data_IF_038878677427
#
_entry.id   IF_038878677427
#
_cell.length_a   1.000
_cell.length_b   1.000
_cell.length_c   1.000
_cell.angle_alpha   90.00
_cell.angle_beta   90.00
_cell.angle_gamma   90.00
#
_symmetry.space_group_name_H-M   'P 1'
#
loop_
_entity.id
_entity.type
_entity.pdbx_description
1 polymer ?
#
# COMPACT_ATOMS: atom_id res chain seq x y z
N UNK A 1 41.59 -38.57 -25.72
CA UNK A 1 41.17 -38.31 -27.02
C UNK A 1 39.91 -37.77 -26.63
N UNK A 2 39.71 -36.54 -27.20
CA UNK A 2 40.08 -36.19 -29.04
C UNK A 2 38.04 -36.27 -29.34
N UNK A 3 37.26 -35.30 -29.19
CA UNK A 3 37.04 -34.50 -30.74
C UNK A 3 35.67 -33.27 -30.36
N UNK A 4 36.44 -32.15 -30.67
CA UNK A 4 35.62 -31.03 -31.14
C UNK A 4 35.17 -31.21 -32.39
N UNK A 5 34.22 -30.63 -33.08
CA UNK A 5 34.10 -29.49 -34.21
C UNK A 5 33.03 -29.09 -33.68
N UNK A 6 32.64 -27.74 -34.81
CA UNK A 6 32.91 -26.61 -35.50
C UNK A 6 31.54 -25.59 -35.48
N UNK A 7 31.98 -24.67 -35.38
CA UNK A 7 31.38 -23.15 -36.06
C UNK A 7 30.55 -23.59 -37.12
N UNK A 8 29.49 -22.73 -37.21
CA UNK A 8 28.47 -21.95 -38.22
C UNK A 8 28.20 -21.16 -37.90
N UNK A 9 29.43 -19.79 -38.42
CA UNK A 9 28.62 -18.44 -38.97
C UNK A 9 27.74 -18.38 -40.13
N UNK A 10 26.68 -17.68 -39.84
CA UNK A 10 25.89 -17.06 -40.33
C UNK A 10 25.26 -15.85 -40.53
N UNK A 11 26.35 -14.79 -41.75
CA UNK A 11 26.16 -13.34 -41.45
C UNK A 11 24.78 -12.89 -42.31
N UNK A 12 23.87 -11.50 -42.73
CA UNK A 12 23.32 -11.28 -43.27
C UNK A 12 22.32 -10.92 -43.95
N UNK A 13 21.40 -10.35 -43.52
CA UNK A 13 20.90 -8.77 -44.37
C UNK A 13 20.31 -8.10 -43.59
N UNK A 14 20.80 -6.91 -43.95
CA UNK A 14 20.10 -5.55 -43.68
C UNK A 14 19.42 -5.26 -44.81
N UNK A 15 18.10 -4.53 -44.49
CA UNK A 15 16.81 -4.21 -45.14
C UNK A 15 16.57 -2.97 -44.85
N UNK A 16 17.29 -1.78 -44.84
CA UNK A 16 16.26 -0.19 -45.07
C UNK A 16 15.39 -0.08 -45.56
N UNK A 17 14.41 0.30 -45.14
CA UNK A 17 12.96 1.10 -45.62
C UNK A 17 12.73 2.59 -45.10
N UNK A 18 13.61 3.42 -45.57
CA UNK A 18 13.12 4.80 -45.45
C UNK A 18 11.47 4.96 -45.75
N UNK A 19 10.63 5.21 -45.26
CA UNK A 19 9.36 6.00 -45.31
C UNK A 19 9.14 7.29 -45.08
N UNK A 20 9.15 8.11 -45.85
CA UNK A 20 8.81 9.74 -45.81
C UNK A 20 7.42 9.64 -45.99
N UNK A 21 6.66 10.41 -44.90
CA UNK A 21 5.10 10.33 -45.00
C UNK A 21 5.10 12.12 -44.82
N UNK A 22 4.65 12.96 -45.36
CA UNK A 22 4.40 14.12 -45.55
C UNK A 22 3.35 14.66 -44.67
N UNK A 23 3.95 16.22 -43.97
CA UNK A 23 2.85 16.84 -43.27
C UNK A 23 1.78 17.27 -43.90
N UNK A 24 0.88 17.13 -43.56
CA UNK A 24 -0.57 18.27 -44.22
C UNK A 24 -0.88 18.77 -43.31
N UNK A 25 -0.37 20.35 -43.66
CA UNK A 25 -1.56 21.55 -42.85
C UNK A 25 -2.81 21.36 -43.20
N UNK A 26 -3.59 21.29 -42.04
CA UNK A 26 -5.29 21.79 -42.50
C UNK A 26 -5.07 23.27 -41.72
N UNK A 27 -5.91 24.24 -42.42
CA UNK A 27 -6.17 25.51 -42.36
C UNK A 27 -6.58 25.46 -41.43
N UNK A 28 -6.91 27.40 -40.25
CA UNK A 28 -7.47 27.53 -39.70
C UNK A 28 -8.84 27.89 -40.07
N UNK A 29 -9.89 28.07 -39.74
CA UNK A 29 -11.29 28.65 -40.15
C UNK A 29 -12.20 28.80 -38.69
N UNK A 30 -12.20 30.42 -38.96
CA UNK A 30 -13.05 31.39 -38.08
C UNK A 30 -14.22 31.06 -37.64
N UNK A 31 -14.46 30.48 -36.23
CA UNK A 31 -15.57 30.60 -35.56
C UNK A 31 -15.62 32.13 -34.34
N UNK A 32 -16.78 32.71 -34.09
CA UNK A 32 -16.74 34.02 -33.19
C UNK A 32 -16.83 33.70 -32.14
N UNK A 33 -16.30 34.84 -31.37
CA UNK A 33 -16.24 35.34 -30.43
C UNK A 33 -17.51 36.22 -29.83
N UNK A 34 -18.09 35.10 -28.84
CA UNK A 34 -19.41 35.93 -28.10
C UNK A 34 -18.46 36.91 -26.93
N UNK A 35 -18.90 37.71 -27.13
CA UNK A 35 -18.69 38.80 -25.68
C UNK A 35 -20.08 38.35 -25.02
N UNK A 36 -18.96 38.58 -24.00
CA UNK A 36 -20.63 38.42 -23.10
C UNK A 36 -19.78 39.13 -22.02
N UNK A 37 -20.31 40.86 -22.52
CA UNK A 37 -20.29 41.95 -21.24
C UNK A 37 -21.61 41.84 -20.18
N UNK A 38 -20.99 41.47 -18.87
CA UNK A 38 -22.14 42.03 -17.97
C UNK A 38 -21.34 43.01 -16.92
N UNK A 39 -20.68 43.95 -17.11
CA UNK A 39 -20.17 44.57 -15.86
C UNK A 39 -21.96 45.37 -15.38
N UNK A 40 -21.69 45.15 -14.13
CA UNK A 40 -22.60 45.71 -13.00
C UNK A 40 -21.76 46.37 -12.00
N UNK A 41 -21.03 47.41 -11.88
CA UNK A 41 -20.24 48.39 -10.75
C UNK A 41 -21.60 48.14 -9.85
N UNK A 42 -21.56 48.01 -8.55
CA UNK A 42 -22.30 48.49 -7.52
C UNK A 42 -21.39 48.85 -6.70
N UNK A 43 -21.37 50.37 -6.39
CA UNK A 43 -20.27 50.71 -5.80
C UNK A 43 -21.40 51.15 -4.51
N UNK A 44 -21.09 50.70 -3.50
CA UNK A 44 -22.08 50.63 -1.92
C UNK A 44 -20.44 50.89 -1.19
N UNK A 45 -20.19 52.57 -0.69
CA UNK A 45 -19.37 52.78 0.07
C UNK A 45 -20.13 52.63 1.84
N UNK A 46 -19.64 51.64 2.04
CA UNK A 46 -20.19 51.42 3.60
C UNK A 46 -19.07 51.62 4.29
N UNK A 47 -19.21 52.19 5.48
CA UNK A 47 -18.30 52.32 7.01
C UNK A 47 -17.31 50.77 6.88
N UNK A 48 -16.04 51.04 7.18
CA UNK A 48 -14.72 50.12 7.76
C UNK A 48 -15.70 49.62 9.23
N UNK A 49 -15.20 48.25 8.48
CA UNK A 49 -15.74 47.30 10.25
C UNK A 49 -14.76 47.36 10.66
N UNK A 50 -14.97 47.34 11.81
CA UNK A 50 -13.95 47.54 12.98
C UNK A 50 -13.32 46.00 13.25
N UNK A 51 -11.77 45.80 13.05
CA UNK A 51 -10.87 44.69 13.48
C UNK A 51 -11.17 44.10 14.71
N UNK A 52 -12.49 43.07 15.18
CA UNK A 52 -12.44 42.07 15.97
C UNK A 52 -11.54 41.08 16.35
N UNK A 53 -10.62 40.64 17.30
CA UNK A 53 -9.36 39.78 16.81
C UNK A 53 -10.34 38.22 16.81
N UNK A 54 -9.48 37.59 15.80
CA UNK A 54 -9.70 36.52 15.49
C UNK A 54 -9.95 35.45 16.53
N UNK A 55 -10.73 35.21 17.01
CA UNK A 55 -10.54 34.04 17.74
C UNK A 55 -10.43 32.81 17.52
N UNK A 56 -9.30 32.49 17.55
CA UNK A 56 -8.28 30.88 16.97
C UNK A 56 -9.11 29.93 17.57
N UNK A 57 -10.23 29.10 16.35
CA UNK A 57 -10.85 27.87 17.05
C UNK A 57 -10.03 27.05 18.06
N UNK A 58 -9.93 26.98 18.79
CA UNK A 58 -9.77 25.66 19.75
C UNK A 58 -9.73 24.93 19.37
N UNK A 59 -8.89 23.61 18.34
CA UNK A 59 -9.21 22.28 18.69
C UNK A 59 -10.17 21.74 19.76
N UNK A 60 -11.52 21.53 19.62
CA UNK A 60 -12.02 20.41 20.47
C UNK A 60 -11.76 18.90 20.55
N UNK A 61 -10.50 18.27 21.16
CA UNK A 61 -10.41 17.11 21.15
C UNK A 61 -11.53 16.30 21.61
N UNK A 62 -12.20 15.89 21.34
CA UNK A 62 -13.34 15.40 22.16
C UNK A 62 -12.72 13.78 22.43
N UNK A 63 -12.85 13.88 23.41
CA UNK A 63 -11.96 12.47 24.50
C UNK A 63 -12.83 11.17 23.89
N UNK A 64 -12.05 10.72 23.07
CA UNK A 64 -12.53 9.27 22.67
C UNK A 64 -12.99 8.47 23.70
N UNK A 65 -14.23 7.76 23.72
CA UNK A 65 -14.96 7.17 24.79
C UNK A 65 -13.98 6.13 24.80
N UNK A 66 -13.60 5.59 26.42
CA UNK A 66 -12.67 4.32 26.44
C UNK A 66 -13.47 3.05 25.13
N UNK A 67 -12.54 3.09 24.35
CA UNK A 67 -13.47 1.31 23.41
C UNK A 67 -12.91 0.18 24.83
N UNK A 68 -13.56 -0.23 24.69
CA UNK A 68 -13.88 -1.83 25.27
C UNK A 68 -12.75 -2.10 24.66
N UNK A 69 -11.77 -3.02 25.98
CA UNK A 69 -10.59 -4.20 25.41
C UNK A 69 -11.26 -4.69 24.42
N UNK A 70 -10.56 -5.09 23.15
CA UNK A 70 -11.21 -5.68 22.20
C UNK A 70 -9.82 -7.04 22.21
N UNK A 71 -10.57 -8.29 22.42
CA UNK A 71 -9.13 -9.13 22.05
C UNK A 71 -8.42 -9.86 20.67
N UNK A 72 -7.36 -9.05 20.31
CA UNK A 72 -6.92 -8.91 18.91
C UNK A 72 -7.08 -10.27 18.39
N UNK A 73 -6.83 -11.39 18.93
CA UNK A 73 -6.36 -12.64 18.48
C UNK A 73 -7.39 -13.95 18.97
N UNK A 74 -8.60 -13.17 19.75
CA UNK A 74 -9.65 -14.01 20.31
C UNK A 74 -9.93 -14.85 19.55
N UNK A 75 -10.05 -15.21 18.33
CA UNK A 75 -10.77 -16.68 17.41
C UNK A 75 -9.49 -17.50 17.46
N UNK A 76 -10.79 -18.71 17.64
CA UNK A 76 -10.24 -20.20 17.66
C UNK A 76 -9.49 -19.91 15.95
N UNK A 77 -8.12 -19.88 15.61
CA UNK A 77 -7.64 -20.50 14.45
C UNK A 77 -7.02 -21.42 14.22
N UNK A 78 -7.53 -21.92 13.59
CA UNK A 78 -7.07 -23.22 12.64
C UNK A 78 -5.68 -23.94 12.73
N UNK A 79 -5.09 -24.37 13.60
CA UNK A 79 -3.69 -24.09 13.82
C UNK A 79 -2.77 -24.83 12.79
N UNK A 80 -3.79 -25.85 11.70
CA UNK A 80 -3.17 -26.72 10.38
C UNK A 80 -3.11 -25.43 9.39
N UNK A 81 -3.84 -24.01 9.12
CA UNK A 81 -3.98 -23.23 8.23
C UNK A 81 -2.44 -22.97 8.01
N UNK A 82 -1.90 -23.07 6.87
CA UNK A 82 -0.51 -21.91 6.47
C UNK A 82 -0.60 -21.43 5.30
N UNK A 83 0.03 -20.26 5.89
CA UNK A 83 -0.07 -19.28 4.92
C UNK A 83 0.52 -19.12 3.66
N UNK A 84 0.12 -18.53 2.19
CA UNK A 84 0.02 -19.13 1.18
C UNK A 84 1.55 -18.57 0.44
N UNK A 85 2.73 -18.57 1.06
CA UNK A 85 4.05 -18.22 1.09
C UNK A 85 4.82 -18.48 -0.35
N UNK A 86 4.58 -19.54 -0.94
CA UNK A 86 5.32 -19.84 -2.53
C UNK A 86 4.62 -18.93 -3.72
N UNK A 87 3.92 -18.36 -3.43
CA UNK A 87 2.97 -17.51 -4.42
C UNK A 87 3.58 -16.59 -4.63
N UNK A 88 4.53 -16.26 -5.77
CA UNK A 88 4.84 -14.66 -6.29
C UNK A 88 4.18 -13.63 -6.02
N UNK A 89 4.38 -12.68 -5.39
CA UNK A 89 3.70 -11.31 -5.48
C UNK A 89 4.12 -10.24 -6.37
N UNK A 90 3.70 -9.49 -7.05
CA UNK A 90 4.16 -7.93 -7.64
C UNK A 90 4.75 -7.38 -6.59
N UNK A 91 5.86 -6.12 -7.00
CA UNK A 91 6.34 -5.44 -5.74
C UNK A 91 5.95 -3.91 -6.42
N UNK A 92 5.49 -3.03 -5.43
CA UNK A 92 5.34 -1.39 -5.69
C UNK A 92 6.41 -0.90 -4.71
N UNK A 93 7.48 -0.25 -5.10
CA UNK A 93 8.12 0.07 -4.75
C UNK A 93 8.78 1.70 -4.78
N UNK A 94 8.33 2.81 -4.15
CA UNK A 94 8.73 4.59 -4.49
C UNK A 94 10.59 4.86 -4.48
N UNK A 95 10.49 5.97 -4.16
CA UNK A 95 12.01 6.60 -4.50
C UNK A 95 13.04 5.70 -3.83
N UNK A 96 12.80 5.86 -2.62
CA UNK A 96 13.57 5.78 -1.22
C UNK A 96 13.80 3.81 -1.25
N UNK A 97 13.07 3.20 -1.96
CA UNK A 97 12.54 1.33 -1.77
C UNK A 97 13.99 0.73 -1.39
N UNK A 98 13.47 -0.24 -0.20
CA UNK A 98 14.41 -1.09 -0.51
C UNK A 98 13.71 -2.51 -1.40
N UNK A 99 14.85 -3.09 -1.80
CA UNK A 99 14.63 -4.58 -2.36
C UNK A 99 13.18 -5.33 -1.56
N UNK A 100 12.11 -5.78 -2.17
CA UNK A 100 11.49 -6.41 -1.34
C UNK A 100 11.84 -7.49 -1.60
N UNK A 101 11.79 -8.85 -1.35
CA UNK A 101 11.90 -10.60 -1.54
C UNK A 101 10.76 -10.73 -3.23
N UNK A 102 11.14 -11.79 -3.70
CA UNK A 102 10.05 -12.20 -4.72
C UNK A 102 8.41 -13.07 -3.98
N UNK A 103 8.65 -12.84 -2.78
CA UNK A 103 7.98 -13.97 -2.42
C UNK A 103 7.78 -13.51 -0.93
N UNK A 104 6.27 -13.62 0.58
CA UNK A 104 6.69 -12.87 1.64
C UNK A 104 7.31 -14.06 1.86
N UNK A 105 8.32 -13.68 2.83
CA UNK A 105 9.55 -14.16 3.97
C UNK A 105 8.76 -14.63 5.00
N UNK A 106 7.21 -15.65 4.80
CA UNK A 106 7.21 -16.05 5.92
C UNK A 106 7.39 -17.71 6.57
N UNK A 107 7.24 -17.93 7.54
CA UNK A 107 7.89 -19.25 8.28
C UNK A 107 9.22 -19.26 7.84
N UNK A 108 9.86 -18.54 8.09
CA UNK A 108 11.46 -18.54 8.55
C UNK A 108 11.77 -18.22 9.57
N UNK A 109 11.82 -18.76 10.09
CA UNK A 109 11.84 -18.60 11.79
C UNK A 109 11.74 -17.15 12.22
N UNK A 110 11.00 -16.33 11.73
CA UNK A 110 10.77 -15.27 12.28
C UNK A 110 8.93 -15.04 12.06
N UNK A 111 8.54 -14.63 13.36
CA UNK A 111 6.70 -13.82 13.00
C UNK A 111 6.65 -12.54 12.23
N UNK A 112 5.65 -13.08 11.21
CA UNK A 112 5.72 -11.91 10.40
C UNK A 112 3.62 -11.31 10.01
N UNK A 113 3.54 -10.47 10.45
CA UNK A 113 2.74 -9.57 10.14
C UNK A 113 2.21 -9.15 9.10
N UNK A 114 1.15 -9.92 8.29
CA UNK A 114 1.13 -9.39 6.94
C UNK A 114 -0.54 -7.85 7.19
N UNK A 115 0.08 -7.08 6.45
CA UNK A 115 -0.93 -5.69 6.56
C UNK A 115 -1.56 -5.96 5.29
N UNK A 116 -3.28 -5.76 4.82
CA UNK A 116 -3.69 -5.69 3.45
C UNK A 116 -4.13 -4.28 3.86
N UNK A 117 -3.85 -3.80 2.77
CA UNK A 117 -4.19 -2.11 2.75
C UNK A 117 -4.35 -2.06 1.05
N UNK A 118 -4.78 -0.33 1.17
CA UNK A 118 -5.01 0.18 -0.32
C UNK A 118 -4.30 1.39 -0.12
N UNK A 119 -4.08 2.27 -1.34
CA UNK A 119 -3.70 3.53 -1.26
C UNK A 119 -5.23 4.44 -0.98
N UNK A 120 -5.94 3.91 -1.48
CA UNK A 120 -7.34 4.69 -1.44
C UNK A 120 -8.08 3.91 -0.09
N UNK A 121 -7.93 3.55 0.72
CA UNK A 121 -7.97 2.58 2.08
C UNK A 121 -7.69 4.23 3.17
N UNK A 122 -8.50 5.23 3.59
CA UNK A 122 -8.03 5.96 4.60
C UNK A 122 -7.19 5.68 6.33
N UNK A 123 -8.20 4.51 6.39
CA UNK A 123 -7.70 4.08 7.98
C UNK A 123 -6.43 3.09 7.93
N UNK A 124 -6.57 2.43 6.33
CA UNK A 124 -5.02 1.78 6.61
C UNK A 124 -3.99 2.16 6.70
N UNK A 125 -3.99 4.21 5.69
CA UNK A 125 -2.87 4.79 6.04
C UNK A 125 -2.39 5.34 7.10
N UNK A 126 -3.79 5.56 8.07
CA UNK A 126 -3.53 6.05 9.04
C UNK A 126 -2.73 5.50 10.20
N UNK A 127 -3.28 3.77 9.92
CA UNK A 127 -2.63 2.82 10.89
C UNK A 127 -1.47 2.91 10.48
N UNK A 128 -0.65 2.57 9.24
CA UNK A 128 1.14 2.42 8.74
C UNK A 128 1.84 2.68 10.02
N UNK A 129 1.95 3.97 10.16
CA UNK A 129 2.76 4.29 11.18
C UNK A 129 3.25 4.02 12.10
N UNK A 130 1.85 3.68 12.86
CA UNK A 130 1.64 2.66 14.13
C UNK A 130 2.28 1.18 14.01
N UNK A 131 2.34 0.56 12.62
CA UNK A 131 2.39 -0.35 12.39
C UNK A 131 3.56 -0.63 12.27
N UNK A 132 4.47 0.25 11.66
CA UNK A 132 6.12 0.49 11.36
C UNK A 132 6.65 1.26 13.41
N UNK A 133 5.91 1.48 13.93
CA UNK A 133 6.27 1.76 15.38
C UNK A 133 6.31 0.35 16.00
N UNK A 134 5.11 -0.39 15.96
CA UNK A 134 5.04 -1.65 16.38
C UNK A 134 6.34 -2.82 16.19
N UNK A 135 7.09 -2.83 14.88
CA UNK A 135 7.74 -3.35 14.18
C UNK A 135 9.16 -3.05 14.65
N UNK A 136 9.18 -1.64 15.32
CA UNK A 136 10.24 -1.24 15.80
C UNK A 136 10.58 -1.72 17.05
N UNK A 137 9.39 -1.41 18.01
CA UNK A 137 9.51 -2.05 19.26
C UNK A 137 9.00 -3.12 19.39
N UNK A 138 8.91 -4.12 18.83
CA UNK A 138 8.82 -5.33 19.16
C UNK A 138 10.52 -5.76 18.60
N UNK A 139 11.13 -5.63 17.78
CA UNK A 139 12.82 -5.88 17.52
C UNK A 139 13.39 -5.31 18.47
N UNK A 140 13.07 -4.05 18.95
CA UNK A 140 14.09 -3.15 20.41
C UNK A 140 13.78 -4.26 21.15
N UNK A 141 13.35 -5.16 21.85
CA UNK A 141 12.14 -6.03 22.57
C UNK A 141 13.01 -7.32 22.36
N UNK A 142 14.05 -7.56 20.99
CA UNK A 142 14.43 -8.61 21.00
C UNK A 142 13.29 -9.80 20.26
N UNK A 143 12.19 -9.31 19.65
CA UNK A 143 11.62 -10.32 19.40
C UNK A 143 12.10 -10.50 17.62
N UNK A 144 12.20 -11.66 17.10
CA UNK A 144 12.25 -12.00 15.40
C UNK A 144 11.04 -11.96 14.43
N UNK A 145 10.58 -10.41 14.53
CA UNK A 145 9.27 -10.03 14.28
C UNK A 145 9.78 -9.24 12.62
N UNK A 146 8.93 -9.51 11.59
CA UNK A 146 8.56 -9.05 10.48
C UNK A 146 7.17 -8.11 10.10
N UNK A 147 7.17 -7.02 9.55
CA UNK A 147 5.83 -5.96 9.50
C UNK A 147 6.44 -6.54 7.60
N UNK A 148 4.63 -7.36 6.57
CA UNK A 148 4.64 -6.89 5.24
C UNK A 148 3.32 -6.48 4.95
N UNK A 149 3.64 -5.81 3.75
CA UNK A 149 2.30 -5.05 3.46
C UNK A 149 2.06 -5.69 1.89
N UNK A 150 0.46 -5.58 1.61
CA UNK A 150 0.19 -6.34 0.92
C UNK A 150 -0.92 -5.20 -0.02
N UNK A 151 -0.86 -4.67 -1.16
CA UNK A 151 -1.64 -3.57 -1.66
C UNK A 151 -2.57 -4.92 -2.46
N UNK A 152 -4.15 -3.94 -1.82
CA UNK A 152 -4.75 -4.22 -3.27
C UNK A 152 -5.05 -3.50 -3.88
N UNK A 153 -4.76 -2.68 -3.97
CA UNK A 153 -5.14 -1.33 -5.30
C UNK A 153 -5.28 -2.22 -6.68
N UNK A 154 -5.78 -1.64 -7.25
CA UNK A 154 -6.16 -1.69 -8.97
C UNK A 154 -5.46 -1.47 -9.48
N UNK A 155 -4.74 -0.46 -9.41
CA UNK A 155 -3.52 0.65 -10.30
C UNK A 155 -2.45 0.17 -9.92
N UNK A 156 -1.30 -0.17 -10.04
CA UNK A 156 0.18 0.11 -9.95
C UNK A 156 0.06 1.72 -9.66
N UNK A 157 0.13 2.80 -9.91
CA UNK A 157 0.25 3.94 -10.11
C UNK A 157 -0.33 4.92 -8.52
N UNK A 158 -1.54 4.16 -8.08
CA UNK A 158 -2.04 4.61 -6.91
C UNK A 158 -0.94 4.03 -5.67
N UNK A 159 -0.14 3.26 -5.98
CA UNK A 159 1.25 2.62 -4.83
C UNK A 159 2.02 3.55 -4.87
N UNK A 160 2.27 3.23 -6.29
CA UNK A 160 3.81 4.17 -6.37
C UNK A 160 3.40 6.03 -5.94
N UNK A 161 2.73 6.54 -6.37
CA UNK A 161 2.15 7.79 -5.81
C UNK A 161 1.77 7.71 -4.17
N UNK A 162 1.54 6.75 -3.84
CA UNK A 162 1.32 6.80 -2.31
C UNK A 162 2.69 6.65 -1.41
N UNK A 163 3.69 5.92 -2.35
CA UNK A 163 4.69 5.13 -1.99
C UNK A 163 5.95 6.22 -1.71
N UNK A 164 5.82 7.35 -2.60
CA UNK A 164 6.56 8.61 -3.15
C UNK A 164 6.86 9.43 -2.20
N UNK A 165 5.50 9.31 -1.72
CA UNK A 165 4.79 11.15 -0.96
C UNK A 165 5.27 10.58 0.88
N UNK A 166 5.62 9.31 0.87
CA UNK A 166 5.95 9.13 2.46
C UNK A 166 7.40 9.73 2.65
N UNK A 167 7.23 9.83 3.74
CA UNK A 167 8.46 10.45 5.25
C UNK A 167 9.78 9.47 4.89
N UNK A 168 10.33 9.96 5.53
CA UNK A 168 12.11 9.14 5.29
C UNK A 168 11.46 7.82 6.50
N UNK A 169 10.60 7.56 7.37
CA UNK A 169 10.22 7.08 8.32
C UNK A 169 9.14 5.99 7.82
N UNK A 170 8.53 6.51 6.85
CA UNK A 170 7.18 6.04 6.17
C UNK A 170 7.37 4.77 5.55
N UNK A 171 6.35 4.47 4.51
CA UNK A 171 6.13 2.77 3.82
C UNK A 171 6.99 3.57 2.55
N UNK A 172 8.05 2.44 2.53
CA UNK A 172 8.29 2.88 1.03
C UNK A 172 8.50 1.60 0.33
N UNK A 173 8.12 0.61 0.58
CA UNK A 173 7.83 -0.30 -0.69
C UNK A 173 6.48 -1.61 -0.34
N UNK A 174 5.72 -1.89 -1.03
CA UNK A 174 4.99 -2.75 -0.91
C UNK A 174 4.54 -4.35 -1.55
N UNK A 175 4.08 -5.31 -1.49
CA UNK A 175 3.81 -6.14 -2.18
C UNK A 175 2.65 -6.12 -2.57
N UNK A 176 2.12 -5.89 -3.96
CA UNK A 176 0.96 -5.64 -4.91
C UNK A 176 0.11 -7.38 -5.25
N UNK A 177 -1.12 -7.17 -4.54
CA UNK A 177 -1.65 -8.37 -5.49
C UNK A 177 -3.03 -7.65 -6.60
N UNK A 178 -2.37 -7.48 -7.73
CA UNK A 178 -3.30 -7.12 -8.43
C UNK A 178 -4.82 -7.84 -8.78
N UNK A 179 -5.18 -6.94 -9.44
CA UNK A 179 -6.85 -7.52 -9.38
C UNK A 179 -7.14 -8.94 -10.39
N UNK A 180 -7.95 -9.57 -10.32
CA UNK A 180 -8.01 -11.04 -11.26
C UNK A 180 -7.91 -11.81 -10.11
N UNK A 181 -8.41 -13.52 -11.20
CA UNK A 181 -8.57 -14.39 -10.59
C UNK A 181 -7.29 -14.70 -9.49
N UNK A 182 -5.89 -14.61 -9.66
CA UNK A 182 -4.73 -14.83 -8.98
C UNK A 182 -5.16 -14.27 -7.43
N UNK A 183 -5.63 -12.96 -7.45
CA UNK A 183 -5.86 -12.28 -6.14
C UNK A 183 -6.74 -13.02 -5.31
N UNK A 184 -8.39 -13.38 -5.53
CA UNK A 184 -9.40 -13.98 -5.67
C UNK A 184 -8.42 -15.48 -4.55
N UNK A 185 -7.92 -16.37 -5.58
CA UNK A 185 -7.46 -17.50 -5.18
C UNK A 185 -6.29 -17.45 -3.98
N UNK A 186 -5.62 -16.25 -3.92
CA UNK A 186 -4.73 -15.73 -3.00
C UNK A 186 -5.09 -15.43 -1.94
N UNK A 187 -6.19 -14.53 -1.66
CA UNK A 187 -6.97 -14.32 -0.59
C UNK A 187 -7.91 -15.66 0.13
N UNK A 188 -8.60 -16.31 -0.59
CA UNK A 188 -9.08 -17.87 -0.24
C UNK A 188 -8.11 -18.63 0.14
N UNK A 189 -7.23 -18.97 -0.54
CA UNK A 189 -5.57 -19.85 0.29
C UNK A 189 -5.34 -19.14 1.69
N UNK A 190 -5.21 -17.91 1.82
CA UNK A 190 -4.97 -16.88 3.24
C UNK A 190 -6.10 -17.54 3.80
N UNK A 191 -7.23 -17.45 3.64
CA UNK A 191 -8.57 -17.88 4.69
C UNK A 191 -9.08 -16.32 4.77
N UNK A 192 -9.38 -15.22 3.55
CA UNK A 192 -9.47 -14.22 3.47
C UNK A 192 -10.71 -14.50 2.25
N UNK A 193 -11.98 -13.71 2.65
CA UNK A 193 -13.12 -13.67 1.39
C UNK A 193 -12.33 -12.45 0.23
N UNK A 194 -12.68 -12.58 -0.89
CA UNK A 194 -12.18 -11.76 -1.52
C UNK A 194 -12.47 -10.18 -1.61
N UNK A 195 -13.73 -9.88 -0.80
CA UNK A 195 -14.57 -8.89 -0.55
C UNK A 195 -14.69 -8.50 0.78
N UNK A 196 -13.07 -8.81 1.62
CA UNK A 196 -12.85 -8.60 2.64
C UNK A 196 -12.60 -7.06 3.26
N UNK A 197 -12.98 -6.43 3.59
CA UNK A 197 -12.99 -5.11 4.47
C UNK A 197 -11.51 -4.66 4.65
N UNK A 198 -11.34 -3.84 4.48
CA UNK A 198 -9.67 -3.14 4.55
C UNK A 198 -9.81 -2.12 5.73
N UNK A 199 -8.57 -1.87 6.79
CA UNK A 199 -7.48 -2.85 6.80
C UNK A 199 -7.96 -4.19 7.25
N UNK A 200 -7.21 -5.10 6.74
CA UNK A 200 -7.05 -6.66 7.14
C UNK A 200 -5.50 -7.48 7.72
N UNK A 201 -5.26 -7.87 8.60
CA UNK A 201 -4.47 -8.17 8.90
C UNK A 201 -4.15 -9.83 9.05
N UNK A 202 -3.02 -10.17 8.92
CA UNK A 202 -2.57 -11.83 9.25
C UNK A 202 -1.72 -11.84 9.70
N UNK A 203 -1.38 -12.30 11.32
CA UNK A 203 0.04 -12.96 12.24
C UNK A 203 -0.09 -14.13 11.71
N UNK A 204 1.66 -14.09 11.49
CA UNK A 204 1.94 -15.87 10.68
C UNK A 204 3.26 -16.21 11.71
N UNK A 205 3.35 -17.19 12.24
CA UNK A 205 4.18 -17.97 12.98
C UNK A 205 5.36 -17.99 12.35
N UNK A 206 6.68 -18.26 13.19
CA UNK A 206 8.09 -18.43 12.56
C UNK A 206 7.84 -20.24 11.83
N UNK A 207 6.76 -20.63 12.06
CA UNK A 207 6.54 -22.04 11.08
C UNK A 207 5.68 -21.50 9.74
N UNK A 208 4.95 -20.57 9.51
CA UNK A 208 4.28 -20.42 8.49
C UNK A 208 2.82 -20.74 8.66
N UNK A 209 2.51 -20.77 9.76
CA UNK A 209 0.99 -21.12 10.64
C UNK A 209 0.48 -19.66 10.58
N UNK A 210 -0.71 -19.79 10.33
CA UNK A 210 -1.62 -18.77 10.45
C UNK A 210 -2.32 -18.73 11.97
N UNK A 211 -1.97 -17.75 13.17
CA UNK A 211 -1.71 -17.36 14.22
C UNK A 211 -3.37 -16.91 14.85
N UNK A 212 -3.03 -15.50 13.76
CA UNK A 212 -4.44 -14.58 14.28
C UNK A 212 -4.72 -13.75 12.80
N UNK A 213 -6.02 -13.56 12.54
CA UNK A 213 -6.58 -13.22 11.83
C UNK A 213 -7.52 -11.54 12.61
N UNK A 214 -7.41 -10.33 11.83
CA UNK A 214 -7.54 -9.11 12.27
C UNK A 214 -8.51 -8.21 11.63
N UNK A 215 -9.60 -7.90 11.73
CA UNK A 215 -10.10 -7.05 10.34
C UNK A 215 -10.63 -5.69 11.41
N UNK A 216 -9.98 -4.65 10.26
CA UNK A 216 -9.99 -3.14 10.90
C UNK A 216 -8.48 -3.10 11.35
N UNK A 217 -8.89 -1.80 11.55
CA UNK A 217 -7.59 -1.14 11.72
C UNK A 217 -7.18 -1.34 13.43
N UNK A 218 -5.78 -1.50 13.69
CA UNK A 218 -5.44 -1.96 15.08
C UNK A 218 -5.13 -0.26 15.48
N UNK A 219 -5.09 -0.33 17.04
CA UNK A 219 -4.90 0.47 17.83
C UNK A 219 -3.68 0.59 18.89
N UNK A 220 -3.38 1.77 19.29
CA UNK A 220 -1.69 1.69 20.20
C UNK A 220 -2.13 0.60 21.71
N UNK A 221 -3.06 0.07 21.74
CA UNK A 221 -3.51 -0.73 22.96
C UNK A 221 -2.99 -2.29 22.33
N UNK A 222 -3.31 -2.27 21.12
CA UNK A 222 -3.35 -3.76 20.54
C UNK A 222 -1.37 -4.52 20.33
N UNK A 223 -0.39 -3.46 20.61
CA UNK A 223 0.72 -3.58 20.72
C UNK A 223 0.78 -5.12 21.76
N UNK A 224 0.24 -4.45 22.86
CA UNK A 224 0.52 -5.12 24.51
C UNK A 224 0.13 -7.16 23.88
N UNK A 225 -0.94 -7.22 23.45
CA UNK A 225 -1.56 -8.47 23.25
C UNK A 225 -0.61 -9.27 21.94
N UNK A 226 -0.51 -8.39 21.39
CA UNK A 226 0.32 -8.89 20.23
C UNK A 226 2.47 -9.10 20.75
N UNK A 227 2.55 -8.18 21.53
CA UNK A 227 3.67 -8.66 22.12
C UNK A 227 3.73 -9.90 23.00
N UNK A 228 2.83 -10.51 23.94
CA UNK A 228 2.55 -11.40 24.73
C UNK A 228 2.69 -12.72 23.79
N UNK A 229 1.68 -12.55 22.39
CA UNK A 229 1.41 -13.50 21.69
C UNK A 229 3.05 -13.99 21.07
N UNK A 230 4.00 -12.84 20.43
CA UNK A 230 5.14 -13.38 19.80
C UNK A 230 6.26 -13.56 21.10
N UNK A 231 5.93 -13.29 22.13
CA UNK A 231 6.98 -13.66 23.26
C UNK A 231 6.74 -15.52 23.54
N UNK A 232 5.80 -15.56 23.48
CA UNK A 232 5.44 -17.32 23.85
C UNK A 232 5.63 -18.20 23.59
N UNK A 233 6.33 -17.67 22.37
CA UNK A 233 6.87 -19.19 21.44
C UNK A 233 8.02 -19.32 21.12
#
# INVERSE_FOLDING_TARGET
>A
MSSLPALLVGALALLSASGLVACDTVSEKDAPMATNERSQSITQKGPAPVSTPATVPVAVTHPSAPKKPRTLCGGKQDESHLFPSKKKLSRAAGKEAIALPESLLVGSGRWTWVNFWAAWCAPCKEEIPRLLGFEKKLGAAGAAFRLSFVSLDDDERQIDDFLDTQPAAGLHASYWLKEGNEREDWLKAAGLAPDAPLPFHILVDPRGKIRCSVQGAVDDGDLAEISTLVAGH
#
